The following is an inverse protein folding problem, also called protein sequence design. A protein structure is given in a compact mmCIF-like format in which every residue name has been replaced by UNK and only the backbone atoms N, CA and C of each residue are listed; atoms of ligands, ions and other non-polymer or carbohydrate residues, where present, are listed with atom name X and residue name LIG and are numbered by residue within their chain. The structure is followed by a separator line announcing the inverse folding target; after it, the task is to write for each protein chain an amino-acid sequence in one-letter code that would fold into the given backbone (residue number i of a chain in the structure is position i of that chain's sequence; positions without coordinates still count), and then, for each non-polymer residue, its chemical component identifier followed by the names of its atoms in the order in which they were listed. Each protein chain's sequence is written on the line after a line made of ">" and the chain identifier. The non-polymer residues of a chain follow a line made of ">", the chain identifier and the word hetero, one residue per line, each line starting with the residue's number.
data_IF_170214159444
#
_entry.id   IF_170214159444
#
_cell.length_a   1.000
_cell.length_b   1.000
_cell.length_c   1.000
_cell.angle_alpha   90.00
_cell.angle_beta   90.00
_cell.angle_gamma   90.00
#
_symmetry.space_group_name_H-M   'P 1'
#
loop_
_entity.id
_entity.type
_entity.pdbx_description
1 polymer ?
#
# COMPACT_ATOMS: atom_id res chain seq x y z
N UNK A 1 6.25 -9.03 33.96
CA UNK A 1 5.52 -9.03 33.02
C UNK A 1 3.98 -9.08 33.15
N UNK A 2 3.02 -8.63 34.26
CA UNK A 2 2.03 -7.66 33.92
C UNK A 2 2.37 -6.48 33.19
N UNK A 3 3.47 -5.42 33.77
CA UNK A 3 3.95 -3.95 33.14
C UNK A 3 3.97 -3.96 31.17
N UNK A 4 5.08 -5.42 31.27
CA UNK A 4 4.70 -5.76 29.87
C UNK A 4 3.94 -5.60 29.08
N UNK A 5 2.93 -6.87 29.69
CA UNK A 5 1.24 -6.96 28.59
C UNK A 5 0.76 -6.09 28.53
N UNK A 6 0.76 -4.99 29.27
CA UNK A 6 0.18 -3.93 29.57
C UNK A 6 0.83 -2.12 28.74
N UNK A 7 1.85 -2.47 28.12
CA UNK A 7 2.39 -1.71 27.78
C UNK A 7 3.33 -0.86 28.48
N UNK A 8 3.84 -0.88 29.47
CA UNK A 8 4.50 0.16 30.54
C UNK A 8 5.94 -0.32 30.89
N UNK A 9 6.26 -0.11 28.87
CA UNK A 9 7.36 -0.64 29.02
C UNK A 9 9.04 -0.20 29.77
N UNK A 10 9.01 1.12 29.88
CA UNK A 10 9.35 2.15 31.24
C UNK A 10 10.07 1.47 32.01
N UNK A 11 8.27 1.73 33.04
CA UNK A 11 8.51 0.96 34.23
C UNK A 11 8.48 -0.51 34.57
N UNK A 12 8.65 -1.89 33.37
CA UNK A 12 9.08 -2.95 33.52
C UNK A 12 10.19 -3.27 33.15
N UNK A 13 11.08 -2.41 32.60
CA UNK A 13 12.32 -1.96 32.62
C UNK A 13 12.97 -1.67 33.66
N UNK A 14 12.46 -0.48 34.17
CA UNK A 14 13.26 -0.18 35.68
C UNK A 14 12.69 -1.28 36.81
N UNK A 15 11.80 -1.93 36.94
CA UNK A 15 11.42 -2.43 37.74
C UNK A 15 12.29 -3.87 37.79
N UNK A 16 12.35 -4.46 36.68
CA UNK A 16 13.75 -5.68 36.37
C UNK A 16 14.55 -5.59 36.97
N UNK A 17 15.10 -4.49 36.67
CA UNK A 17 16.63 -4.23 36.83
C UNK A 17 16.35 -4.16 38.40
N UNK A 18 16.16 -3.12 38.91
CA UNK A 18 15.68 -2.95 40.93
C UNK A 18 15.78 -4.78 41.29
N UNK A 19 15.02 -5.67 40.91
CA UNK A 19 14.70 -6.99 40.69
C UNK A 19 15.89 -7.58 40.83
N UNK A 20 16.75 -7.40 39.74
CA UNK A 20 17.68 -8.35 39.55
C UNK A 20 18.96 -8.58 40.04
N UNK A 21 18.91 -6.77 40.73
CA UNK A 21 20.21 -6.25 41.74
C UNK A 21 19.41 -7.08 43.56
N UNK A 22 18.25 -7.76 43.52
CA UNK A 22 17.81 -8.11 45.05
C UNK A 22 17.86 -9.76 44.97
N UNK A 23 17.28 -9.88 43.85
CA UNK A 23 17.44 -11.58 43.52
C UNK A 23 18.82 -12.55 43.85
N UNK A 24 18.67 -13.44 44.31
CA UNK A 24 20.22 -13.88 44.64
C UNK A 24 20.61 -14.97 43.18
N UNK A 25 21.65 -14.98 42.98
CA UNK A 25 22.50 -15.66 42.17
C UNK A 25 21.94 -16.67 41.67
N UNK A 26 21.92 -17.81 42.56
CA UNK A 26 21.22 -19.14 42.58
C UNK A 26 20.28 -19.13 42.11
N UNK A 27 19.35 -17.91 42.35
CA UNK A 27 17.74 -18.48 41.66
C UNK A 27 17.09 -18.35 40.56
N UNK A 28 17.91 -19.44 39.74
CA UNK A 28 17.46 -19.39 38.24
C UNK A 28 16.37 -19.13 37.77
N UNK A 29 15.05 -19.63 38.44
CA UNK A 29 14.01 -19.24 37.75
C UNK A 29 13.51 -18.09 37.62
N UNK A 30 13.72 -17.74 38.40
CA UNK A 30 13.13 -15.63 38.66
C UNK A 30 14.32 -14.61 37.79
N UNK A 31 15.27 -15.37 38.11
CA UNK A 31 16.21 -14.78 36.79
C UNK A 31 16.06 -14.41 35.80
N UNK A 32 16.25 -15.66 35.08
CA UNK A 32 15.37 -15.90 33.88
C UNK A 32 14.29 -15.40 32.96
N UNK A 33 13.21 -15.37 34.33
CA UNK A 33 12.08 -13.90 33.78
C UNK A 33 12.53 -12.53 34.11
N UNK A 34 13.10 -12.57 34.63
CA UNK A 34 13.54 -10.70 34.96
C UNK A 34 14.73 -10.33 33.66
N UNK A 35 15.12 -11.29 33.40
CA UNK A 35 16.21 -10.96 32.36
C UNK A 35 15.36 -11.26 30.92
N UNK A 36 14.20 -12.03 31.27
CA UNK A 36 13.39 -12.13 29.68
C UNK A 36 12.45 -10.48 29.37
N UNK A 37 11.90 -9.81 30.59
CA UNK A 37 11.20 -9.43 30.88
C UNK A 37 11.97 -8.01 30.85
N UNK A 38 13.28 -7.48 31.38
CA UNK A 38 14.02 -7.08 30.64
C UNK A 38 14.44 -6.31 29.70
N UNK A 39 14.67 -7.43 28.58
CA UNK A 39 15.18 -7.72 27.28
C UNK A 39 14.02 -7.16 26.22
N UNK A 40 13.06 -7.86 26.66
CA UNK A 40 11.49 -7.29 25.83
C UNK A 40 11.32 -5.91 26.28
N UNK A 41 11.65 -5.39 26.97
CA UNK A 41 11.11 -4.08 27.85
C UNK A 41 12.03 -3.10 26.74
N UNK A 42 12.89 -3.52 26.93
CA UNK A 42 14.11 -2.92 26.28
C UNK A 42 13.92 -2.40 24.79
N UNK A 43 13.77 -3.52 24.45
CA UNK A 43 13.31 -3.84 22.67
C UNK A 43 12.52 -3.52 22.53
N UNK A 44 11.13 -2.27 23.03
CA UNK A 44 10.16 -1.72 23.24
C UNK A 44 10.31 -0.85 22.66
N UNK A 45 11.14 -0.02 23.83
CA UNK A 45 11.94 0.83 23.65
C UNK A 45 12.94 1.91 22.59
N UNK A 46 13.21 0.47 21.95
CA UNK A 46 14.23 0.83 21.08
C UNK A 46 15.73 0.59 21.22
N UNK A 47 15.53 0.35 22.53
CA UNK A 47 17.29 0.54 23.69
C UNK A 47 17.84 -1.24 22.23
N UNK A 48 18.21 -1.34 21.77
CA UNK A 48 18.83 -2.53 20.38
C UNK A 48 19.79 -3.41 21.38
N UNK A 49 20.88 -2.34 22.22
CA UNK A 49 22.07 -3.14 22.49
C UNK A 49 21.75 -3.32 24.08
N UNK A 50 21.25 -2.68 24.57
CA UNK A 50 20.98 -3.20 25.75
C UNK A 50 19.89 -4.33 26.11
N UNK A 51 18.86 -3.99 25.19
CA UNK A 51 18.68 -5.70 24.84
C UNK A 51 18.92 -6.89 24.28
N UNK A 52 20.06 -6.53 24.02
CA UNK A 52 21.21 -7.56 23.08
C UNK A 52 21.85 -7.77 24.40
N UNK A 53 22.01 -7.03 25.43
CA UNK A 53 22.73 -7.23 26.81
C UNK A 53 22.39 -8.15 27.76
N UNK A 54 21.05 -8.03 27.79
CA UNK A 54 20.32 -8.66 28.76
C UNK A 54 19.79 -10.13 28.06
N UNK A 55 19.84 -10.19 26.96
CA UNK A 55 19.48 -11.38 26.20
C UNK A 55 20.43 -12.08 26.67
N UNK A 56 21.57 -11.71 25.97
CA UNK A 56 23.00 -12.54 26.61
C UNK A 56 23.08 -13.04 27.85
N UNK A 57 22.89 -11.80 29.10
CA UNK A 57 22.53 -12.26 30.30
C UNK A 57 21.44 -13.90 30.74
N UNK A 58 20.26 -13.15 29.93
CA UNK A 58 19.51 -14.23 29.85
C UNK A 58 19.66 -15.87 29.42
N UNK A 59 21.04 -15.92 28.52
CA UNK A 59 21.18 -17.03 27.54
C UNK A 59 22.46 -17.55 29.42
N UNK A 60 23.19 -17.01 29.58
CA UNK A 60 23.84 -17.71 30.88
C UNK A 60 23.23 -18.10 31.75
N UNK A 61 22.01 -17.03 32.81
CA UNK A 61 21.24 -17.68 33.26
C UNK A 61 20.55 -18.67 33.37
N UNK A 62 19.81 -18.91 32.16
CA UNK A 62 19.19 -19.59 31.95
C UNK A 62 19.76 -20.79 31.23
N UNK A 63 20.58 -21.30 30.97
CA UNK A 63 21.21 -22.47 30.44
C UNK A 63 21.16 -23.86 30.73
N UNK A 64 20.49 -24.20 31.76
CA UNK A 64 19.76 -25.56 32.39
C UNK A 64 18.40 -25.65 32.02
N UNK A 65 17.64 -24.39 31.48
CA UNK A 65 15.89 -24.98 31.35
C UNK A 65 16.03 -25.84 29.99
N UNK A 66 14.92 -26.47 30.22
CA UNK A 66 14.18 -27.63 28.68
C UNK A 66 14.83 -26.83 27.53
N UNK A 67 15.11 -27.35 26.42
CA UNK A 67 14.40 -26.42 24.91
C UNK A 67 13.19 -25.94 24.72
N UNK A 68 12.23 -26.45 25.34
CA UNK A 68 10.61 -26.66 24.98
C UNK A 68 10.11 -25.94 26.71
N UNK A 69 11.59 -25.06 27.35
CA UNK A 69 10.69 -24.15 28.30
C UNK A 69 9.91 -23.24 27.66
N UNK A 70 8.62 -22.79 27.90
CA UNK A 70 8.50 -21.52 27.71
C UNK A 70 9.02 -20.32 27.68
N UNK A 71 9.78 -19.61 28.54
CA UNK A 71 10.84 -18.70 28.53
C UNK A 71 11.96 -18.98 27.22
N UNK A 72 12.12 -20.41 26.83
CA UNK A 72 13.26 -20.53 25.88
C UNK A 72 12.58 -20.13 24.72
N UNK A 73 11.09 -20.14 24.43
CA UNK A 73 10.71 -20.11 23.25
C UNK A 73 10.29 -18.44 23.39
N UNK A 74 9.96 -18.20 23.92
CA UNK A 74 9.90 -16.57 24.25
C UNK A 74 10.54 -15.58 24.02
N UNK A 75 12.16 -16.12 24.45
CA UNK A 75 13.31 -15.65 24.10
C UNK A 75 13.71 -15.70 22.74
N UNK A 76 13.34 -16.68 21.90
CA UNK A 76 13.39 -16.93 20.64
C UNK A 76 13.17 -15.95 19.45
N UNK A 77 11.88 -15.71 20.17
CA UNK A 77 11.39 -14.35 19.03
C UNK A 77 11.89 -13.07 19.32
N UNK A 78 12.42 -12.84 20.75
CA UNK A 78 13.30 -11.51 21.09
C UNK A 78 14.88 -11.49 20.56
N UNK A 79 15.18 -12.82 20.21
CA UNK A 79 16.27 -13.15 19.92
C UNK A 79 16.32 -13.04 18.04
N UNK A 80 15.38 -13.24 17.27
CA UNK A 80 14.98 -12.99 16.00
C UNK A 80 14.66 -11.56 16.05
N UNK A 81 13.94 -10.64 16.21
CA UNK A 81 13.93 -9.43 16.47
C UNK A 81 15.19 -8.66 16.80
N UNK A 82 16.13 -8.79 17.78
CA UNK A 82 17.35 -8.60 18.24
C UNK A 82 18.56 -8.43 17.36
N UNK A 83 18.38 -9.84 16.34
CA UNK A 83 19.28 -10.29 15.16
C UNK A 83 20.05 -8.88 14.51
N UNK A 84 21.14 -9.20 14.05
CA UNK A 84 21.23 -8.29 12.64
C UNK A 84 19.97 -8.38 11.55
N UNK A 85 19.27 -7.65 10.93
CA UNK A 85 18.48 -7.73 9.98
C UNK A 85 19.16 -8.03 8.72
N UNK A 86 19.45 -9.23 8.94
CA UNK A 86 20.08 -9.85 7.94
C UNK A 86 19.49 -9.57 6.55
N UNK A 87 19.62 -8.67 5.68
CA UNK A 87 19.24 -8.84 4.49
C UNK A 87 18.34 -9.49 4.10
N UNK A 88 16.81 -9.60 4.42
CA UNK A 88 15.75 -10.71 4.13
C UNK A 88 15.82 -10.81 2.00
N UNK A 89 16.59 -11.37 1.85
CA UNK A 89 16.58 -11.90 0.48
C UNK A 89 15.05 -11.48 0.04
N UNK A 90 15.06 -10.32 -0.74
CA UNK A 90 13.17 -9.85 -1.07
C UNK A 90 12.53 -11.55 -1.21
N UNK A 91 11.83 -11.09 -0.49
CA UNK A 91 10.98 -12.66 -1.08
C UNK A 91 10.05 -12.21 -2.48
N UNK A 92 10.40 -11.45 -3.40
CA UNK A 92 9.68 -11.35 -4.32
C UNK A 92 11.07 -11.49 -5.50
N UNK A 93 11.03 -12.43 -6.49
CA UNK A 93 11.65 -12.78 -7.54
C UNK A 93 12.54 -11.91 -8.07
N UNK A 94 14.01 -11.53 -8.08
CA UNK A 94 14.36 -10.81 -8.90
C UNK A 94 14.22 -11.65 -10.67
N UNK A 95 13.79 -10.51 -11.23
CA UNK A 95 13.27 -11.02 -12.83
C UNK A 95 14.35 -10.01 -13.31
N UNK A 96 15.59 -9.36 -13.06
CA UNK A 96 16.69 -8.97 -13.73
C UNK A 96 16.35 -7.19 -14.18
N UNK A 97 15.02 -6.52 -14.03
CA UNK A 97 14.40 -5.49 -14.48
C UNK A 97 14.95 -4.40 -13.59
N UNK A 98 15.09 -4.50 -12.47
CA UNK A 98 15.09 -3.47 -11.85
C UNK A 98 17.08 -3.26 -11.51
N UNK A 99 17.72 -2.19 -11.76
CA UNK A 99 18.93 -2.03 -11.47
C UNK A 99 18.45 -1.25 -10.09
N UNK A 100 19.54 -0.92 -9.03
CA UNK A 100 19.92 -0.69 -7.96
C UNK A 100 20.90 0.54 -7.91
N UNK A 101 20.80 1.89 -7.26
CA UNK A 101 21.62 2.24 -6.65
C UNK A 101 22.28 2.87 -5.17
N UNK A 102 23.43 3.47 -5.58
CA UNK A 102 24.05 4.13 -4.07
C UNK A 102 22.65 5.79 -4.21
N UNK A 103 21.63 5.51 -3.26
CA UNK A 103 20.90 6.78 -2.89
C UNK A 103 22.25 8.01 -3.22
N UNK A 104 23.10 8.50 -2.89
CA UNK A 104 23.97 9.54 -2.84
C UNK A 104 24.61 9.87 -4.44
N UNK A 105 24.40 9.03 -5.01
CA UNK A 105 25.19 8.81 -6.27
C UNK A 105 24.06 9.45 -7.61
N UNK A 106 22.55 9.47 -7.13
CA UNK A 106 21.60 9.72 -7.69
C UNK A 106 20.60 10.79 -7.15
N UNK A 107 21.72 11.67 -5.82
CA UNK A 107 20.89 12.63 -5.43
C UNK A 107 19.64 12.54 -4.41
N UNK A 108 19.89 11.90 -3.59
CA UNK A 108 19.27 11.29 -2.65
C UNK A 108 19.90 11.06 -1.43
N UNK A 109 19.41 12.11 -0.39
CA UNK A 109 19.75 12.18 0.96
C UNK A 109 19.65 10.73 1.80
N UNK A 110 20.71 10.15 2.09
CA UNK A 110 21.10 8.71 2.48
C UNK A 110 20.30 8.80 3.85
N UNK A 111 20.59 9.90 5.05
CA UNK A 111 19.92 10.29 6.51
C UNK A 111 18.35 10.24 6.20
N UNK A 112 17.87 10.81 5.14
CA UNK A 112 16.20 11.33 4.93
C UNK A 112 16.03 9.95 4.48
N UNK A 113 16.58 9.16 3.77
CA UNK A 113 15.74 7.63 3.41
C UNK A 113 16.01 6.46 4.78
N UNK A 114 17.08 6.81 5.41
CA UNK A 114 16.94 5.91 6.93
C UNK A 114 15.96 6.05 7.66
N UNK A 115 15.20 7.63 7.77
CA UNK A 115 14.22 8.09 8.64
C UNK A 115 13.18 7.45 7.87
N UNK A 116 13.03 7.36 6.47
CA UNK A 116 12.12 7.10 5.78
C UNK A 116 11.68 5.46 5.75
N UNK A 117 12.90 4.94 5.99
CA UNK A 117 12.80 3.19 6.24
C UNK A 117 12.14 3.11 7.44
N UNK A 118 13.21 3.79 8.72
CA UNK A 118 12.43 4.17 9.92
C UNK A 118 11.01 3.62 10.35
N UNK A 119 10.16 4.78 9.68
CA UNK A 119 9.30 5.45 9.43
C UNK A 119 8.11 4.46 8.55
N UNK A 120 8.50 3.67 8.04
CA UNK A 120 7.83 2.33 7.44
C UNK A 120 7.89 1.45 8.35
N UNK A 121 8.68 1.08 8.85
CA UNK A 121 8.45 -0.41 10.05
C UNK A 121 7.56 0.41 11.57
N UNK A 122 8.02 1.65 11.92
CA UNK A 122 7.03 2.22 13.06
C UNK A 122 5.72 2.48 12.23
N UNK A 123 5.02 2.48 11.21
CA UNK A 123 3.97 2.48 10.63
C UNK A 123 3.30 1.20 10.45
N UNK A 124 3.77 0.78 10.75
CA UNK A 124 3.15 -1.09 10.24
C UNK A 124 3.65 -1.59 8.82
N UNK A 125 4.31 -0.71 8.22
CA UNK A 125 4.26 -1.38 6.65
C UNK A 125 5.08 -2.96 6.25
N UNK A 126 4.61 -3.42 5.24
CA UNK A 126 5.07 -4.62 5.36
C UNK A 126 6.04 -4.72 3.93
N UNK A 127 5.95 -3.54 3.62
CA UNK A 127 7.06 -3.61 2.40
C UNK A 127 6.98 -2.11 2.42
N UNK A 128 8.48 -1.36 1.80
CA UNK A 128 8.44 -0.10 1.22
C UNK A 128 9.40 -0.35 0.42
N UNK A 129 9.48 0.48 -0.84
CA UNK A 129 10.19 0.69 -2.05
C UNK A 129 10.55 1.71 -2.43
N UNK A 130 11.55 2.26 -2.51
CA UNK A 130 11.66 3.86 -3.17
C UNK A 130 12.36 4.10 -4.23
N UNK A 131 12.26 4.21 -5.52
CA UNK A 131 13.05 4.30 -7.27
C UNK A 131 12.78 5.57 -6.96
N UNK A 132 14.21 6.09 -7.64
CA UNK A 132 15.20 7.48 -7.91
C UNK A 132 15.36 7.27 -9.43
N UNK A 133 15.09 7.85 -10.31
CA UNK A 133 15.40 8.10 -11.61
C UNK A 133 15.54 6.61 -12.41
N UNK A 134 14.33 5.81 -12.26
CA UNK A 134 14.37 4.53 -12.89
C UNK A 134 15.54 3.22 -11.73
N UNK A 135 15.73 3.62 -10.52
CA UNK A 135 16.47 2.91 -9.87
C UNK A 135 15.95 2.51 -8.85
N UNK A 136 16.31 1.13 -7.96
CA UNK A 136 16.03 1.66 -6.69
C UNK A 136 16.92 2.05 -5.98
N UNK A 137 16.24 2.61 -4.52
CA UNK A 137 17.53 3.15 -4.24
C UNK A 137 17.18 2.95 -2.59
N UNK A 138 15.93 2.72 -2.04
CA UNK A 138 15.60 1.74 -1.06
C UNK A 138 14.53 0.26 -1.28
N UNK A 139 15.20 -0.17 -0.40
CA UNK A 139 13.95 -1.87 -0.33
C UNK A 139 14.08 -2.36 0.93
N UNK A 140 12.79 -2.32 1.51
CA UNK A 140 12.57 -2.58 2.51
C UNK A 140 11.28 -3.71 2.94
N UNK A 141 11.57 -5.17 3.19
CA UNK A 141 10.37 -5.67 3.57
C UNK A 141 10.30 -6.59 5.26
N UNK A 142 9.01 -6.19 5.93
CA UNK A 142 8.99 -6.41 7.09
C UNK A 142 9.26 -7.94 7.00
N UNK A 143 9.04 -8.89 8.31
CA UNK A 143 8.99 -10.42 8.65
C UNK A 143 7.58 -10.80 8.39
N UNK A 144 6.59 -9.94 8.23
CA UNK A 144 5.31 -10.12 8.12
C UNK A 144 4.68 -10.31 6.65
N UNK A 145 5.81 -9.57 5.97
CA UNK A 145 5.72 -9.24 4.18
C UNK A 145 5.36 -11.16 3.36
N UNK A 146 4.40 -11.00 3.14
CA UNK A 146 3.85 -12.36 2.21
C UNK A 146 3.70 -11.62 0.54
N UNK A 147 4.12 -12.27 -0.25
CA UNK A 147 3.26 -12.20 -1.46
C UNK A 147 1.78 -13.19 -2.31
N UNK A 148 1.35 -12.68 -3.05
CA UNK A 148 0.99 -11.25 -3.40
C UNK A 148 0.31 -10.53 -2.63
N UNK A 149 0.41 -9.10 -2.48
CA UNK A 149 -0.16 -8.53 -1.43
C UNK A 149 -0.83 -7.45 -2.18
N UNK A 150 -2.51 -6.90 -1.58
CA UNK A 150 -3.56 -6.47 -1.70
C UNK A 150 -3.23 -4.96 -1.96
N UNK A 151 -3.57 -4.64 -2.95
CA UNK A 151 -3.56 -3.04 -3.67
C UNK A 151 -4.48 -2.24 -2.86
N UNK A 152 -5.56 -2.71 -1.81
CA UNK A 152 -6.66 -2.10 -1.57
C UNK A 152 -7.40 -1.34 -2.56
N UNK A 153 -7.92 -0.31 -2.08
CA UNK A 153 -8.84 1.16 -3.24
C UNK A 153 -7.55 1.52 -3.89
N UNK A 154 -5.63 1.16 -4.37
CA UNK A 154 -4.74 1.61 -5.08
C UNK A 154 -5.47 1.61 -6.38
N UNK A 155 -6.03 -0.51 -6.61
CA UNK A 155 -6.57 -0.70 -7.88
C UNK A 155 -7.62 0.31 -8.38
N UNK A 156 -7.92 1.41 -7.84
CA UNK A 156 -9.05 2.68 -8.60
C UNK A 156 -7.78 3.00 -9.72
N UNK A 157 -6.50 3.63 -8.76
CA UNK A 157 -5.67 3.90 -10.23
C UNK A 157 -5.54 3.27 -11.37
N UNK A 158 -5.69 1.77 -10.72
CA UNK A 158 -5.28 1.22 -12.31
C UNK A 158 -6.33 1.53 -13.29
N UNK A 159 -7.50 1.27 -12.56
CA UNK A 159 -8.90 1.03 -13.02
C UNK A 159 -9.00 2.38 -14.11
N UNK A 160 -8.59 3.32 -13.73
CA UNK A 160 -8.87 4.82 -14.01
C UNK A 160 -7.48 4.65 -15.10
N UNK A 161 -6.99 4.44 -15.36
CA UNK A 161 -5.45 3.85 -16.64
C UNK A 161 -5.98 3.15 -17.36
N UNK A 162 -6.69 1.89 -16.89
CA UNK A 162 -7.63 1.19 -17.76
C UNK A 162 -8.89 1.53 -18.85
N UNK A 163 -9.30 2.89 -18.37
CA UNK A 163 -10.25 3.75 -19.16
C UNK A 163 -9.50 4.67 -20.06
N UNK A 164 -8.54 4.77 -19.53
CA UNK A 164 -7.32 6.06 -20.26
C UNK A 164 -7.27 5.26 -21.91
N UNK A 165 -6.30 4.06 -21.52
CA UNK A 165 -6.06 3.41 -22.48
C UNK A 165 -7.55 2.58 -23.51
N UNK A 166 -8.27 2.56 -23.05
CA UNK A 166 -9.61 2.22 -23.86
C UNK A 166 -9.96 3.57 -24.49
N UNK A 167 -9.92 4.53 -24.52
CA UNK A 167 -10.45 5.95 -24.82
C UNK A 167 -9.13 6.41 -25.67
N UNK A 168 -7.48 5.95 -25.31
CA UNK A 168 -6.70 6.16 -26.82
C UNK A 168 -6.81 5.06 -27.99
N UNK A 169 -7.34 3.52 -27.26
CA UNK A 169 -7.88 2.73 -28.66
C UNK A 169 -9.28 3.09 -29.22
N UNK A 170 -9.95 4.27 -28.71
CA UNK A 170 -11.33 4.61 -29.38
C UNK A 170 -12.08 3.37 -29.08
N UNK A 171 -12.25 3.19 -28.60
CA UNK A 171 -12.94 1.54 -27.68
C UNK A 171 -14.11 2.25 -26.16
N UNK A 172 -13.57 3.16 -25.92
CA UNK A 172 -14.81 4.48 -25.42
C UNK A 172 -14.75 5.92 -26.57
N UNK A 173 -15.91 6.46 -26.66
CA UNK A 173 -15.57 7.46 -27.23
C UNK A 173 -14.95 8.81 -26.49
N UNK A 174 -15.58 8.63 -25.49
CA UNK A 174 -15.10 10.19 -24.53
C UNK A 174 -15.82 10.21 -22.72
N UNK A 175 -15.04 10.53 -22.65
CA UNK A 175 -15.31 10.85 -20.73
C UNK A 175 -16.89 11.62 -20.62
N UNK A 176 -17.24 12.12 -21.69
CA UNK A 176 -18.87 12.18 -21.51
C UNK A 176 -19.86 11.40 -21.50
N UNK A 177 -18.83 9.75 -22.48
CA UNK A 177 -20.07 8.66 -22.77
C UNK A 177 -20.66 8.60 -21.63
N UNK A 178 -22.30 8.36 -21.65
CA UNK A 178 -22.94 7.67 -20.71
C UNK A 178 -23.20 6.35 -20.37
N UNK A 179 -23.26 6.21 -19.07
CA UNK A 179 -23.28 4.76 -18.73
C UNK A 179 -24.11 3.88 -19.52
N UNK A 180 -25.47 4.55 -19.73
CA UNK A 180 -26.43 3.57 -20.10
C UNK A 180 -26.12 3.15 -21.68
N UNK A 181 -24.71 3.88 -22.54
CA UNK A 181 -24.56 3.57 -23.77
C UNK A 181 -24.09 1.79 -23.35
N UNK A 182 -23.93 1.21 -22.31
CA UNK A 182 -22.87 0.30 -22.01
C UNK A 182 -24.42 -0.71 -21.55
N UNK A 183 -25.00 0.24 -20.33
CA UNK A 183 -26.13 -0.72 -19.12
C UNK A 183 -27.33 0.09 -20.02
N UNK A 184 -28.47 -0.99 -20.46
CA UNK A 184 -29.84 -0.43 -21.23
C UNK A 184 -31.03 0.22 -20.07
N UNK A 185 -30.64 -0.61 -19.04
CA UNK A 185 -31.23 -0.01 -17.68
C UNK A 185 -31.10 0.88 -17.37
N UNK A 186 -29.72 1.60 -17.63
CA UNK A 186 -29.60 3.03 -16.89
C UNK A 186 -29.83 4.20 -17.84
N UNK A 187 -30.42 3.65 -18.80
CA UNK A 187 -31.20 5.23 -20.00
C UNK A 187 -32.31 5.83 -19.53
N UNK A 188 -32.64 5.68 -18.41
CA UNK A 188 -33.89 5.83 -17.65
C UNK A 188 -33.99 6.85 -16.30
N UNK A 189 -34.50 8.30 -16.09
CA UNK A 189 -34.48 8.57 -15.30
C UNK A 189 -33.16 9.11 -14.92
N UNK A 190 -32.85 9.39 -13.56
CA UNK A 190 -31.79 10.38 -13.15
C UNK A 190 -30.36 9.76 -13.87
N UNK A 191 -30.56 8.10 -13.64
CA UNK A 191 -29.49 7.06 -14.47
C UNK A 191 -29.00 7.22 -15.63
N UNK A 192 -29.93 8.46 -16.58
CA UNK A 192 -29.26 8.06 -17.92
C UNK A 192 -28.11 9.59 -17.73
N UNK A 193 -27.93 10.55 -17.04
CA UNK A 193 -27.53 11.45 -16.87
C UNK A 193 -25.71 11.32 -16.54
N UNK A 194 -25.84 10.02 -15.76
CA UNK A 194 -24.69 9.37 -15.40
C UNK A 194 -23.69 9.28 -16.47
N UNK A 195 -22.39 9.85 -16.68
CA UNK A 195 -20.89 9.73 -17.85
C UNK A 195 -19.88 8.80 -16.81
N UNK A 196 -19.06 8.78 -17.59
CA UNK A 196 -17.82 7.70 -17.17
C UNK A 196 -16.76 9.22 -16.71
N UNK A 197 -16.99 10.72 -16.89
CA UNK A 197 -16.81 11.52 -16.19
C UNK A 197 -17.38 11.65 -14.31
N UNK A 198 -18.13 11.35 -13.90
CA UNK A 198 -19.17 11.12 -13.08
C UNK A 198 -18.48 10.16 -11.93
N UNK A 199 -18.52 8.85 -12.80
CA UNK A 199 -17.66 7.67 -12.26
C UNK A 199 -16.41 8.05 -11.73
N UNK A 200 -15.75 8.29 -12.53
CA UNK A 200 -14.33 8.86 -12.08
C UNK A 200 -13.57 10.34 -11.24
N UNK A 201 -14.66 10.53 -11.03
CA UNK A 201 -14.22 11.70 -10.77
C UNK A 201 -15.34 11.73 -9.11
N UNK A 202 -15.46 10.64 -8.61
CA UNK A 202 -16.81 10.69 -7.80
C UNK A 202 -17.29 11.03 -6.92
N UNK A 203 -18.27 11.52 -8.88
CA UNK A 203 -19.60 12.28 -7.99
C UNK A 203 -20.43 11.82 -9.77
N UNK A 204 -20.66 10.68 -9.53
CA UNK A 204 -22.20 9.77 -9.92
C UNK A 204 -23.10 9.76 -9.62
N UNK A 205 -22.90 9.95 -8.43
CA UNK A 205 -24.61 9.90 -7.25
C UNK A 205 -25.01 8.57 -6.69
N UNK A 206 -23.97 7.33 -6.91
CA UNK A 206 -24.41 6.46 -6.61
C UNK A 206 -23.71 6.33 -4.89
N UNK A 207 -24.35 5.54 -4.51
CA UNK A 207 -24.13 5.65 -2.65
C UNK A 207 -22.60 5.46 -1.97
N UNK A 208 -21.93 5.57 -1.28
CA UNK A 208 -20.79 5.37 -0.38
C UNK A 208 -21.36 4.44 0.77
N UNK A 209 -21.26 3.29 0.37
CA UNK A 209 -21.65 2.16 1.18
C UNK A 209 -20.56 1.37 2.38
N UNK A 210 -20.89 1.03 3.54
CA UNK A 210 -19.48 0.18 3.98
C UNK A 210 -20.13 -1.19 4.07
N UNK A 211 -20.84 -1.28 5.22
CA UNK A 211 -21.89 -2.79 5.78
C UNK A 211 -22.40 -2.62 4.67
N UNK A 212 -22.71 -3.98 3.99
CA UNK A 212 -23.91 -4.49 3.04
C UNK A 212 -23.56 -3.95 1.92
N UNK A 213 -21.96 -3.06 1.55
CA UNK A 213 -21.98 -2.51 0.33
C UNK A 213 -20.85 -3.54 -0.54
N UNK A 214 -20.46 -2.94 -1.79
CA UNK A 214 -20.37 -3.80 -3.10
C UNK A 214 -18.91 -5.03 -2.51
N UNK A 215 -18.09 -4.44 -1.48
CA UNK A 215 -17.51 -5.58 -0.52
C UNK A 215 -17.88 -6.71 -0.27
N UNK A 216 -19.04 -7.08 0.51
CA UNK A 216 -20.16 -7.83 0.85
C UNK A 216 -20.87 -9.13 0.21
N UNK A 217 -21.33 -8.64 -0.97
CA UNK A 217 -21.75 -9.61 -2.02
C UNK A 217 -20.80 -10.38 -2.87
N UNK A 218 -21.51 -11.66 -3.35
CA UNK A 218 -20.38 -12.40 -4.13
C UNK A 218 -20.53 -12.41 -5.56
N UNK A 219 -21.75 -11.67 -6.32
CA UNK A 219 -21.79 -11.02 -7.77
C UNK A 219 -21.95 -9.80 -7.49
N UNK A 220 -21.03 -9.03 -7.85
CA UNK A 220 -20.80 -7.94 -7.70
C UNK A 220 -21.63 -6.59 -9.09
N UNK A 221 -21.45 -6.84 -9.93
CA UNK A 221 -21.82 -6.28 -11.48
C UNK A 221 -23.35 -6.10 -11.27
N UNK A 222 -24.00 -7.15 -10.64
CA UNK A 222 -25.60 -7.22 -11.02
C UNK A 222 -25.70 -6.25 -9.90
N UNK A 223 -25.44 -6.10 -8.23
CA UNK A 223 -25.46 -5.52 -7.53
C UNK A 223 -25.32 -3.71 -7.68
N UNK A 224 -24.22 -3.45 -7.81
CA UNK A 224 -23.83 -1.87 -8.21
C UNK A 224 -24.94 -1.63 -9.47
N UNK A 225 -24.94 -2.30 -10.43
CA UNK A 225 -26.03 -1.85 -11.33
C UNK A 225 -27.54 -1.68 -10.83
N UNK A 226 -27.70 -2.43 -10.14
CA UNK A 226 -29.09 -2.14 -9.28
C UNK A 226 -29.51 -1.16 -8.43
N UNK A 227 -28.17 -0.60 -7.75
CA UNK A 227 -28.53 0.39 -6.72
C UNK A 227 -28.54 1.91 -7.14
N UNK A 228 -29.87 2.48 -6.43
CA UNK A 228 -30.36 3.54 -6.67
C UNK A 228 -29.31 4.89 -6.49
N UNK A 229 -29.60 5.84 -7.19
CA UNK A 229 -29.19 7.00 -6.99
C UNK A 229 -29.24 7.73 -5.36
N UNK A 230 -28.37 7.81 -4.91
CA UNK A 230 -27.96 8.56 -3.55
C UNK A 230 -28.23 9.80 -4.09
N UNK A 231 -28.01 10.76 -4.79
CA UNK A 231 -27.69 11.99 -4.82
C UNK A 231 -28.24 12.26 -7.09
N UNK A 232 -27.77 13.61 -7.04
CA UNK A 232 -28.28 13.99 -8.34
C UNK A 232 -26.81 13.45 -9.22
N UNK A 233 -26.30 13.36 -10.02
CA UNK A 233 -24.94 13.48 -10.91
C UNK A 233 -24.11 14.62 -10.84
N UNK A 234 -23.02 14.52 -10.89
CA UNK A 234 -21.99 15.55 -10.33
C UNK A 234 -22.47 16.74 -9.60
N UNK A 235 -23.31 16.89 -8.46
CA UNK A 235 -23.91 17.59 -7.54
C UNK A 235 -23.04 17.09 -6.22
N UNK A 236 -22.41 16.03 -6.09
CA UNK A 236 -21.90 15.18 -4.54
C UNK A 236 -20.87 15.02 -4.75
N UNK A 237 -19.70 15.07 -4.04
CA UNK A 237 -18.94 14.30 -3.97
C UNK A 237 -18.49 13.15 -2.97
N UNK A 238 -18.81 11.99 -3.34
CA UNK A 238 -18.53 11.21 -2.51
C UNK A 238 -17.61 9.28 -2.99
N UNK A 239 -16.78 9.10 -2.14
CA UNK A 239 -15.55 8.30 -2.80
C UNK A 239 -16.48 7.10 -2.32
N UNK A 240 -16.90 6.68 -3.49
CA UNK A 240 -17.65 5.37 -4.15
C UNK A 240 -17.26 4.04 -4.47
N UNK A 241 -17.29 3.52 -3.52
CA UNK A 241 -16.91 1.86 -4.32
C UNK A 241 -17.89 1.42 -5.38
N UNK A 242 -18.83 1.18 -4.88
CA UNK A 242 -19.99 1.39 -5.75
C UNK A 242 -19.92 1.77 -7.10
N UNK A 243 -19.21 3.41 -6.83
CA UNK A 243 -19.25 3.83 -8.45
C UNK A 243 -18.28 3.81 -9.30
N UNK A 244 -16.95 3.01 -9.09
CA UNK A 244 -16.03 2.60 -8.72
C UNK A 244 -16.44 1.22 -9.91
N UNK A 245 -16.59 0.24 -8.87
CA UNK A 245 -17.48 -1.23 -9.97
C UNK A 245 -18.15 -1.38 -10.66
N UNK A 246 -18.93 0.07 -11.05
CA UNK A 246 -19.64 -0.26 -12.02
C UNK A 246 -18.97 -0.11 -13.80
N UNK A 247 -17.79 0.54 -13.36
CA UNK A 247 -16.80 0.39 -14.17
C UNK A 247 -16.81 -0.97 -14.67
N UNK A 248 -16.52 -2.11 -14.04
CA UNK A 248 -16.27 -3.42 -14.53
C UNK A 248 -17.07 -3.96 -15.81
N UNK A 249 -18.49 -3.78 -15.30
CA UNK A 249 -19.16 -4.12 -16.62
C UNK A 249 -19.31 -3.51 -17.72
N UNK A 250 -18.95 -1.94 -17.44
CA UNK A 250 -18.23 -1.26 -18.52
C UNK A 250 -17.08 -1.45 -19.53
N UNK A 251 -16.07 -1.20 -18.63
CA UNK A 251 -14.70 -1.69 -19.68
C UNK A 251 -14.94 -3.57 -20.12
N UNK A 252 -15.81 -4.35 -19.69
CA UNK A 252 -15.63 -5.28 -19.92
C UNK A 252 -16.14 -5.44 -21.52
N UNK A 253 -17.35 -4.60 -21.66
CA UNK A 253 -18.39 -4.34 -22.94
C UNK A 253 -17.20 -3.40 -23.75
N UNK A 254 -16.50 -2.62 -23.08
CA UNK A 254 -15.45 -1.70 -24.15
C UNK A 254 -13.93 -2.78 -24.56
N UNK A 255 -13.74 -3.39 -24.07
CA UNK A 255 -12.61 -3.91 -24.34
C UNK A 255 -13.14 -5.05 -25.06
N UNK A 256 -14.22 -5.41 -25.11
CA UNK A 256 -14.55 -6.44 -25.96
C UNK A 256 -14.44 -7.92 -25.40
N UNK A 257 -13.61 -8.63 -24.12
CA UNK A 257 -12.95 -8.99 -23.20
C UNK A 257 -13.39 -9.01 -21.76
N UNK A 258 -12.83 -9.85 -20.89
CA UNK A 258 -12.86 -9.52 -19.48
C UNK A 258 -12.13 -8.57 -19.13
N UNK A 259 -11.92 -7.52 -18.67
CA UNK A 259 -11.15 -6.15 -18.63
C UNK A 259 -9.90 -6.62 -17.61
N UNK A 260 -9.79 -7.97 -16.96
CA UNK A 260 -8.94 -8.64 -16.19
C UNK A 260 -8.05 -8.73 -17.25
N UNK A 261 -8.25 -9.61 -18.05
CA UNK A 261 -7.75 -10.27 -19.68
C UNK A 261 -6.97 -9.15 -20.17
N UNK A 262 -7.99 -8.25 -20.44
CA UNK A 262 -7.18 -6.49 -21.25
C UNK A 262 -5.99 -6.24 -20.54
N UNK A 263 -6.87 -6.21 -19.23
CA UNK A 263 -5.36 -5.47 -18.08
C UNK A 263 -3.88 -6.34 -18.24
N UNK A 264 -4.21 -7.52 -17.82
CA UNK A 264 -2.58 -8.60 -18.10
C UNK A 264 -2.19 -8.42 -19.63
N UNK A 265 -2.66 -8.66 -20.22
CA UNK A 265 -2.12 -8.26 -21.72
C UNK A 265 -1.52 -6.89 -22.06
N UNK A 266 -2.58 -5.65 -21.42
CA UNK A 266 -2.06 -4.81 -22.44
C UNK A 266 -1.60 -4.04 -21.16
N UNK A 267 -1.15 -4.38 -20.24
CA UNK A 267 -0.56 -3.31 -19.45
C UNK A 267 0.08 -4.34 -18.56
N UNK A 268 -0.35 -5.19 -17.70
CA UNK A 268 1.07 -5.96 -16.55
C UNK A 268 1.36 -6.88 -17.47
N UNK A 269 1.45 -7.52 -18.17
CA UNK A 269 2.16 -8.45 -19.42
C UNK A 269 3.76 -7.13 -19.87
N UNK A 270 3.03 -6.20 -20.75
CA UNK A 270 4.14 -5.34 -21.12
C UNK A 270 4.91 -4.49 -20.33
N UNK A 271 4.64 -4.79 -18.99
CA UNK A 271 5.32 -3.70 -18.17
C UNK A 271 6.37 -4.81 -17.13
N UNK A 272 6.04 -6.09 -17.35
CA UNK A 272 6.83 -7.38 -16.70
C UNK A 272 5.97 -7.55 -15.44
N UNK A 273 4.97 -7.27 -14.97
CA UNK A 273 4.47 -7.21 -13.57
C UNK A 273 3.71 -8.28 -13.63
N UNK A 274 4.34 -9.61 -13.43
CA UNK A 274 4.21 -10.51 -13.78
C UNK A 274 3.22 -11.84 -12.38
N UNK A 275 3.37 -10.99 -11.29
CA UNK A 275 2.49 -11.28 -10.09
C UNK A 275 1.60 -10.31 -9.61
N UNK A 276 0.98 -9.24 -11.03
CA UNK A 276 -0.21 -8.88 -10.59
C UNK A 276 -1.48 -9.23 -11.40
N UNK A 277 -2.42 -8.97 -10.72
CA UNK A 277 -3.76 -8.99 -11.31
C UNK A 277 -5.08 -8.67 -11.01
N UNK A 278 -6.21 -8.18 -11.57
CA UNK A 278 -7.55 -7.95 -10.85
C UNK A 278 -7.99 -8.88 -9.98
N UNK A 279 -8.20 -8.83 -8.72
CA UNK A 279 -9.01 -9.73 -8.02
C UNK A 279 -10.38 -9.69 -8.70
N UNK A 280 -10.91 -10.73 -8.71
CA UNK A 280 -12.10 -11.38 -9.09
C UNK A 280 -13.24 -12.03 -8.13
N UNK A 281 -14.24 -12.03 -8.54
CA UNK A 281 -15.64 -12.09 -7.60
C UNK A 281 -16.12 -13.41 -7.99
N UNK A 282 -16.81 -14.43 -7.63
CA UNK A 282 -17.27 -15.65 -7.39
C UNK A 282 -17.85 -15.68 -8.83
N UNK A 283 -18.25 -14.92 -10.05
CA UNK A 283 -18.40 -14.82 -11.20
C UNK A 283 -17.45 -14.28 -11.98
N UNK A 284 -16.69 -14.17 -11.61
CA UNK A 284 -15.49 -13.73 -12.80
C UNK A 284 -15.55 -12.03 -13.31
N UNK A 285 -16.20 -11.46 -12.35
CA UNK A 285 -16.17 -10.10 -12.70
C UNK A 285 -15.16 -9.46 -12.07
N UNK A 286 -13.96 -8.35 -12.34
CA UNK A 286 -13.13 -7.82 -11.45
C UNK A 286 -13.46 -7.03 -10.67
N UNK A 287 -12.49 -6.71 -9.59
CA UNK A 287 -12.99 -5.77 -8.95
C UNK A 287 -12.35 -4.40 -9.03
N UNK A 288 -13.34 -3.36 -9.54
CA UNK A 288 -12.23 -2.20 -10.03
C UNK A 288 -12.37 -1.19 -8.94
N UNK A 289 -12.69 -1.43 -8.26
CA UNK A 289 -12.96 -0.76 -7.05
C UNK A 289 -11.24 -1.02 -6.00
N UNK A 290 -11.05 -1.89 -5.67
CA UNK A 290 -9.92 -2.11 -4.61
C UNK A 290 -8.80 -3.77 -4.87
N UNK A 291 -8.26 -4.24 -4.51
CA UNK A 291 -8.06 -5.32 -3.80
C UNK A 291 -7.05 -6.18 -5.44
N UNK A 292 -6.60 -5.30 -5.82
CA UNK A 292 -5.81 -6.18 -7.31
C UNK A 292 -4.51 -6.62 -6.31
N UNK A 293 -4.02 -7.74 -6.47
CA UNK A 293 -2.90 -8.58 -5.94
C UNK A 293 -1.96 -8.05 -6.77
N UNK A 294 -0.33 -7.62 -6.09
CA UNK A 294 0.46 -7.34 -6.72
C UNK A 294 2.19 -7.34 -5.85
N UNK A 295 2.84 -7.52 -6.45
CA UNK A 295 3.90 -6.72 -5.47
C UNK A 295 4.51 -5.73 -5.31
N UNK A 296 5.44 -5.35 -4.35
CA UNK A 296 5.78 -3.71 -4.19
C UNK A 296 6.72 -3.41 -5.35
N UNK A 297 7.59 -4.32 -6.28
CA UNK A 297 8.25 -3.86 -6.97
C UNK A 297 7.46 -3.75 -8.48
N UNK A 298 6.61 -4.56 -8.97
CA UNK A 298 5.45 -4.39 -9.61
C UNK A 298 4.54 -3.23 -9.57
N UNK A 299 4.03 -2.47 -8.69
CA UNK A 299 3.37 -1.79 -7.97
C UNK A 299 4.29 -0.52 -8.25
N UNK A 300 5.39 -0.20 -8.11
CA UNK A 300 6.38 0.54 -8.45
C UNK A 300 6.96 0.56 -10.30
N UNK A 301 7.01 -0.35 -10.99
CA UNK A 301 6.63 -0.36 -12.59
C UNK A 301 5.45 0.39 -12.72
N UNK A 302 4.20 0.39 -12.09
CA UNK A 302 3.06 1.23 -12.79
C UNK A 302 3.74 3.20 -12.15
N UNK A 303 4.33 3.00 -11.00
CA UNK A 303 4.86 3.95 -10.68
C UNK A 303 5.99 5.00 -11.74
N UNK A 304 6.62 4.41 -12.13
CA UNK A 304 7.36 4.74 -13.29
C UNK A 304 7.11 4.86 -14.75
N UNK A 305 5.81 4.20 -15.07
CA UNK A 305 4.87 4.57 -16.08
C UNK A 305 4.24 5.85 -16.19
N UNK A 306 3.86 6.75 -15.16
CA UNK A 306 3.18 7.58 -14.58
C UNK A 306 3.90 8.59 -14.85
N UNK A 307 5.19 8.43 -14.25
CA UNK A 307 6.60 8.87 -14.17
C UNK A 307 6.67 9.70 -15.68
N UNK A 308 7.21 8.70 -16.11
CA UNK A 308 7.20 8.76 -17.71
C UNK A 308 6.50 9.07 -18.33
N UNK A 309 5.32 9.61 -18.08
CA UNK A 309 4.12 10.05 -18.74
C UNK A 309 3.47 9.11 -19.79
N UNK A 310 2.83 7.86 -19.49
CA UNK A 310 2.79 6.62 -20.33
C UNK A 310 3.25 5.99 -21.22
N UNK A 311 4.41 6.26 -20.92
CA UNK A 311 6.08 5.63 -21.60
C UNK A 311 6.46 4.40 -20.89
N UNK A 312 6.74 3.25 -21.81
CA UNK A 312 7.18 2.20 -21.07
C UNK A 312 8.71 1.83 -21.60
N UNK A 313 9.56 1.89 -21.49
CA UNK A 313 10.93 1.23 -22.29
C UNK A 313 11.23 1.68 -24.11
N UNK A 314 10.63 3.16 -24.21
CA UNK A 314 10.17 3.49 -25.47
C UNK A 314 9.08 3.41 -25.91
N UNK A 315 8.13 2.97 -25.67
CA UNK A 315 6.75 2.59 -25.83
C UNK A 315 6.10 3.31 -25.17
N UNK A 316 4.64 3.96 -25.86
CA UNK A 316 3.71 4.20 -25.15
C UNK A 316 2.87 3.39 -25.07
N UNK A 317 2.66 3.49 -24.07
CA UNK A 317 1.31 2.03 -23.00
C UNK A 317 -0.12 3.13 -23.04
N UNK A 318 0.07 4.56 -22.45
CA UNK A 318 -1.03 5.61 -22.63
C UNK A 318 -0.77 6.89 -22.83
N UNK A 319 -1.97 7.56 -23.04
CA UNK A 319 -1.62 8.89 -23.56
C UNK A 319 -0.50 9.79 -22.61
N UNK A 320 0.32 10.75 -22.98
CA UNK A 320 0.68 11.79 -22.13
C UNK A 320 -0.51 12.78 -21.48
N UNK A 321 -1.45 12.79 -22.70
CA UNK A 321 -2.87 13.35 -22.63
C UNK A 321 -3.66 12.92 -21.23
N UNK A 322 -3.95 11.86 -21.35
CA UNK A 322 -4.44 11.14 -20.13
C UNK A 322 -3.71 10.60 -19.07
N UNK A 323 -2.43 10.77 -18.85
CA UNK A 323 -1.96 11.18 -17.65
C UNK A 323 -1.93 12.48 -17.05
N UNK A 324 -2.01 12.99 -17.51
CA UNK A 324 -1.90 14.72 -17.28
C UNK A 324 -3.29 14.88 -16.77
N UNK A 325 -4.48 14.59 -17.51
CA UNK A 325 -5.86 14.31 -17.49
C UNK A 325 -6.17 14.13 -15.65
N UNK A 326 -5.27 12.76 -15.73
CA UNK A 326 -5.67 12.00 -14.63
C UNK A 326 -4.99 12.57 -13.09
N UNK A 327 -3.90 13.01 -12.87
CA UNK A 327 -3.41 13.88 -12.15
C UNK A 327 -3.52 14.97 -12.23
N UNK A 328 -4.63 15.73 -12.57
CA UNK A 328 -4.94 17.30 -12.18
C UNK A 328 -6.26 17.08 -11.50
N UNK A 329 -6.83 18.41 -10.92
CA UNK A 329 -7.85 18.47 -10.04
C UNK A 329 -8.99 18.55 -11.18
N UNK A 330 -10.06 17.25 -10.47
CA UNK A 330 -10.66 16.66 -11.78
C UNK A 330 -12.51 17.59 -11.57
N UNK A 331 -12.37 18.20 -10.63
CA UNK A 331 -13.70 18.66 -10.16
C UNK A 331 -13.47 19.80 -8.52
N UNK A 332 -14.58 20.60 -8.69
CA UNK A 332 -14.34 21.50 -7.55
C UNK A 332 -14.99 21.38 -6.31
N UNK A 333 -15.96 20.08 -6.37
CA UNK A 333 -15.99 19.84 -4.94
C UNK A 333 -15.29 19.19 -4.04
N UNK A 334 -13.92 18.58 -4.54
CA UNK A 334 -12.61 17.71 -4.11
C UNK A 334 -11.76 18.14 -5.18
N UNK A 335 -10.87 19.32 -4.76
CA UNK A 335 -9.61 19.57 -5.77
C UNK A 335 -8.77 18.69 -5.31
N UNK A 336 -8.12 17.84 -4.49
CA UNK A 336 -7.33 17.10 -4.58
C UNK A 336 -7.70 15.74 -4.86
N UNK A 337 -8.55 15.47 -5.95
CA UNK A 337 -8.86 14.38 -6.22
C UNK A 337 -8.55 14.43 -7.94
N UNK A 338 -7.81 13.92 -8.43
CA UNK A 338 -7.98 13.52 -9.99
C UNK A 338 -9.12 12.41 -10.87
N UNK A 339 -8.83 12.15 -11.72
CA UNK A 339 -9.63 10.74 -12.13
C UNK A 339 -9.19 9.68 -11.77
N UNK A 340 -9.69 8.96 -10.56
CA UNK A 340 -9.11 8.14 -9.67
C UNK A 340 -8.03 7.99 -9.11
N UNK A 341 -6.99 9.23 -8.81
CA UNK A 341 -5.93 9.50 -8.19
C UNK A 341 -6.10 11.03 -7.46
N UNK A 342 -5.38 10.41 -6.33
CA UNK A 342 -5.38 11.75 -4.73
C UNK A 342 -4.29 12.61 -5.32
N UNK A 343 -4.46 13.90 -5.19
CA UNK A 343 -3.56 14.79 -5.46
C UNK A 343 -2.67 15.42 -4.12
N UNK A 344 -1.17 15.63 -4.42
CA UNK A 344 -0.02 16.27 -3.32
C UNK A 344 0.09 17.40 -3.55
N UNK A 345 -0.18 18.11 -2.71
CA UNK A 345 -0.04 20.09 -2.98
C UNK A 345 1.77 19.70 -2.68
N UNK A 346 2.27 19.32 -1.74
CA UNK A 346 3.79 19.48 -0.99
C UNK A 346 3.89 18.16 -0.34
N UNK A 347 5.29 17.74 -1.35
CA UNK A 347 5.57 17.74 -2.81
C UNK A 347 4.87 17.98 -3.73
N UNK A 348 4.57 18.59 -4.51
CA UNK A 348 3.66 18.58 -5.38
C UNK A 348 3.73 16.87 -6.28
N UNK A 349 2.66 15.81 -6.45
CA UNK A 349 2.60 14.94 -6.99
C UNK A 349 0.99 14.40 -6.96
N UNK A 350 1.48 13.11 -6.98
CA UNK A 350 0.33 12.01 -7.05
C UNK A 350 0.19 10.74 -6.66
N UNK A 351 -0.92 10.47 -5.57
CA UNK A 351 -1.07 8.67 -5.55
C UNK A 351 -2.47 7.54 -5.60
N UNK A 352 -1.87 6.66 -5.79
CA UNK A 352 -2.75 6.00 -5.40
C UNK A 352 -2.97 5.62 -4.09
N UNK A 353 -4.14 5.35 -3.44
CA UNK A 353 -4.15 5.62 -2.26
C UNK A 353 -5.08 4.14 -1.51
N UNK A 354 -4.59 3.84 -0.91
CA UNK A 354 -4.90 2.08 -0.23
C UNK A 354 -5.57 2.30 1.30
N UNK A 355 -6.37 1.58 1.57
CA UNK A 355 -6.93 1.06 3.20
C UNK A 355 -5.35 0.68 3.80
N UNK A 356 -5.05 1.30 5.03
CA UNK A 356 -3.45 1.00 5.76
C UNK A 356 -2.11 1.78 4.92
N UNK A 357 -2.68 2.69 4.12
CA UNK A 357 -1.48 3.32 3.74
C UNK A 357 -0.62 2.26 2.28
N UNK A 358 -1.96 1.22 1.75
CA UNK A 358 -1.13 0.53 0.74
C UNK A 358 -1.17 1.52 -0.37
N UNK A 359 0.13 2.26 -0.85
CA UNK A 359 0.17 3.20 -1.19
C UNK A 359 1.18 3.60 -2.62
N UNK A 360 1.06 3.94 -3.98
CA UNK A 360 1.45 4.31 -4.71
C UNK A 360 2.19 5.78 -4.84
N UNK A 361 3.08 6.34 -4.61
CA UNK A 361 3.62 7.43 -4.55
C UNK A 361 4.31 8.07 -5.73
N UNK A 362 4.28 8.98 -6.60
CA UNK A 362 5.01 9.27 -7.92
C UNK A 362 5.27 10.54 -7.72
N UNK A 363 6.30 11.62 -7.59
CA UNK A 363 6.80 13.10 -7.50
C UNK A 363 7.53 13.24 -8.87
N UNK A 364 6.85 14.11 -9.81
CA UNK A 364 7.38 14.18 -11.31
C UNK A 364 8.46 15.04 -10.97
N UNK A 365 8.42 16.03 -10.79
CA UNK A 365 9.52 17.08 -10.73
C UNK A 365 10.59 16.40 -9.76
N UNK A 366 11.19 15.60 -8.73
CA UNK A 366 11.92 14.83 -8.12
C UNK A 366 12.21 13.24 -8.67
N UNK A 367 11.71 13.15 -9.96
CA UNK A 367 11.82 12.08 -10.44
C UNK A 367 11.74 10.49 -9.38
N UNK A 368 10.74 10.92 -8.43
CA UNK A 368 10.62 9.83 -7.17
C UNK A 368 9.33 9.03 -7.38
N UNK A 369 9.12 7.87 -6.92
CA UNK A 369 8.13 6.62 -6.77
C UNK A 369 8.30 6.15 -5.88
N UNK A 370 7.39 5.83 -4.94
CA UNK A 370 7.71 5.27 -3.67
C UNK A 370 6.47 4.40 -3.39
N UNK A 371 6.68 3.18 -2.96
CA UNK A 371 5.43 2.09 -2.86
C UNK A 371 5.63 2.01 -1.05
N UNK A 372 4.70 1.95 -1.01
CA UNK A 372 4.60 1.24 0.70
C UNK A 372 3.05 0.37 0.81
N UNK A 373 3.51 -1.24 1.54
CA UNK A 373 2.34 -1.83 1.43
C UNK A 373 2.36 -1.99 3.29
N UNK A 374 0.92 -2.62 3.30
CA UNK A 374 0.73 -2.84 4.35
C UNK A 374 -1.14 -4.19 4.20
N UNK A 375 -0.57 -5.42 4.89
CA UNK A 375 -1.70 -6.24 4.65
C UNK A 375 -2.43 -6.13 5.76
N UNK A 376 -2.48 -6.00 7.48
CA UNK A 376 -3.16 -6.00 8.46
C UNK A 376 -2.72 -4.97 9.25
N UNK A 377 -3.57 -4.29 10.15
CA UNK A 377 -3.25 -3.38 11.44
C UNK A 377 -2.33 -3.54 12.32
N UNK A 378 -1.54 -3.05 12.68
CA UNK A 378 -0.59 -2.75 13.70
C UNK A 378 -0.71 -2.73 15.07
N UNK A 379 -0.88 -3.06 16.00
CA UNK A 379 -1.02 -2.46 17.29
C UNK A 379 -0.09 -1.13 17.37
N UNK A 380 -0.40 -0.25 17.93
CA UNK A 380 1.24 1.05 18.56
C UNK A 380 1.67 1.37 17.13
N UNK A 381 1.08 1.37 16.20
CA UNK A 381 1.72 2.07 14.40
C UNK A 381 1.40 3.35 14.49
N UNK A 382 2.06 4.07 13.49
CA UNK A 382 1.93 5.72 13.98
C UNK A 382 1.22 5.66 12.54
N UNK A 383 0.58 6.89 12.40
CA UNK A 383 0.13 7.80 10.60
C UNK A 383 1.50 7.06 9.44
N UNK A 384 1.10 7.14 8.39
CA UNK A 384 2.34 6.99 7.85
C UNK A 384 2.61 8.09 6.61
N UNK A 385 1.53 8.60 6.28
CA UNK A 385 1.40 9.43 5.10
C UNK A 385 1.83 10.97 5.66
N UNK A 386 1.52 11.38 6.60
CA UNK A 386 1.80 12.96 7.01
C UNK A 386 3.57 13.12 6.91
N UNK A 387 4.00 12.12 7.60
CA UNK A 387 5.31 11.84 7.84
C UNK A 387 6.30 11.35 6.89
N UNK A 388 5.75 10.78 5.82
CA UNK A 388 6.39 10.50 4.82
C UNK A 388 6.35 11.59 4.13
N UNK A 389 5.12 12.59 3.48
CA UNK A 389 5.42 13.51 2.64
C UNK A 389 6.33 14.74 2.87
N UNK A 390 6.72 14.88 4.31
CA UNK A 390 7.83 16.00 5.05
C UNK A 390 8.84 15.40 4.60
N UNK A 391 9.15 14.07 4.87
CA UNK A 391 10.54 13.25 4.11
C UNK A 391 10.97 13.28 3.04
N UNK A 392 10.09 12.53 2.22
CA UNK A 392 9.59 12.31 0.43
C UNK A 392 10.07 13.81 0.02
N UNK A 393 10.01 14.98 0.74
CA UNK A 393 9.95 16.58 0.46
C UNK A 393 11.56 17.26 0.94
N UNK A 394 12.32 16.10 1.31
CA UNK A 394 13.50 16.66 1.60
C UNK A 394 14.31 15.63 1.35
N UNK A 395 13.85 14.10 1.07
CA UNK A 395 14.62 13.51 0.39
C UNK A 395 15.96 13.76 -0.94
N UNK A 396 15.08 14.95 -2.00
CA UNK A 396 15.50 15.51 -2.99
C UNK A 396 16.21 16.83 -3.04
N UNK A 397 16.88 16.95 -2.84
CA UNK A 397 17.40 18.74 -2.69
C UNK A 397 17.18 19.10 -4.15
N UNK A 398 16.87 20.16 -4.72
CA UNK A 398 16.34 21.00 -6.09
C UNK A 398 18.26 21.23 -6.68
#
# INVERSE_FOLDING_TARGET
>A
MLLNRTGHWDQAAELAQRLLAVVPPDSMVPRCELYFNLAYAQLRLGHISDAATSMNAFDQACASLPPNHSLRVAAGQVRAELGPHAPVTPPVADDGFWQTADPTTVGVDADALERHRALCEQSGADACVVVRRGKIVQEWYSPRFHTPAMAMSSTKSVTGLLVGMLLDEGKIPSLGTPVCQYLAQWCAGDKAHVTLTHLLTMTSGLPRMYAEGVGSVSDKDPFVVALPLAATPGTTWAYSNEGVQLLSPILDKAAGEPIQDYAHRRLFEPLGMRETRLHLDERAHAWTYADMETTPRDFARLGVLMLNRGVWQGRRVVSEAWVQRSTEPSQDLNRQYGLLWWLIEAPQGYAARGYLDTNLYVFPAQELVVVRMQSRPVAGSIPYEPAALHLLAELVHP
#
